data_IF_562586820801
#
_entry.id   IF_562586820801
#
_cell.length_a   1.000
_cell.length_b   1.000
_cell.length_c   1.000
_cell.angle_alpha   90.00
_cell.angle_beta   90.00
_cell.angle_gamma   90.00
#
_symmetry.space_group_name_H-M   'P 1'
#
loop_
_entity.id
_entity.type
_entity.pdbx_description
1 polymer ?
#
# COMPACT_ATOMS: atom_id res chain seq x y z
N UNK A 1 -18.71 -15.25 11.83
CA UNK A 1 -18.18 -14.66 10.94
C UNK A 1 -17.26 -13.30 11.64
N UNK A 2 -16.75 -13.39 12.68
CA UNK A 2 -16.12 -12.81 13.67
C UNK A 2 -14.34 -13.00 13.72
N UNK A 3 -14.12 -14.07 13.79
CA UNK A 3 -13.07 -14.37 14.90
C UNK A 3 -11.74 -14.54 13.86
N UNK A 4 -11.55 -14.98 12.70
CA UNK A 4 -10.60 -13.85 11.56
C UNK A 4 -10.45 -12.36 11.59
N UNK A 5 -11.36 -11.33 11.95
CA UNK A 5 -11.54 -10.41 11.60
C UNK A 5 -10.98 -9.86 13.04
N UNK A 6 -11.32 -10.50 14.01
CA UNK A 6 -10.78 -10.01 15.40
C UNK A 6 -9.47 -10.36 15.53
N UNK A 7 -9.10 -11.43 15.60
CA UNK A 7 -7.50 -11.92 15.04
C UNK A 7 -6.94 -10.30 14.11
N UNK A 8 -7.35 -10.33 13.32
CA UNK A 8 -6.49 -9.38 12.05
C UNK A 8 -6.51 -7.62 12.54
N UNK A 9 -7.26 -7.54 13.81
CA UNK A 9 -7.39 -6.36 15.12
C UNK A 9 -6.47 -6.13 15.78
N UNK A 10 -6.38 -7.55 16.55
CA UNK A 10 -5.22 -7.30 17.48
C UNK A 10 -3.85 -7.67 16.77
N UNK A 11 -3.79 -8.07 15.68
CA UNK A 11 -2.42 -7.92 15.09
C UNK A 11 -2.37 -6.52 15.00
N UNK A 12 -3.21 -5.89 14.54
CA UNK A 12 -2.94 -4.44 14.40
C UNK A 12 -3.05 -3.47 15.01
N UNK A 13 -3.98 -3.84 16.62
CA UNK A 13 -3.34 -3.04 17.69
C UNK A 13 -2.15 -3.31 18.60
N UNK A 14 -1.28 -4.76 18.24
CA UNK A 14 -0.68 -5.25 18.50
C UNK A 14 0.90 -4.42 18.02
N UNK A 15 0.83 -3.99 16.51
CA UNK A 15 1.28 -2.97 15.69
C UNK A 15 2.65 -4.18 14.96
N UNK A 16 1.51 -5.85 14.69
CA UNK A 16 2.53 -6.67 14.02
C UNK A 16 1.78 -6.68 12.35
N UNK A 17 0.67 -6.09 11.64
CA UNK A 17 0.03 -6.37 11.18
C UNK A 17 -1.07 -5.19 10.53
N UNK A 18 -0.48 -4.40 9.71
CA UNK A 18 -1.57 -3.28 9.08
C UNK A 18 -2.11 -3.80 8.00
N UNK A 19 -3.30 -3.00 7.84
CA UNK A 19 -4.24 -3.38 6.69
C UNK A 19 -4.57 -2.11 5.74
N UNK A 20 -4.01 -1.96 4.61
CA UNK A 20 -3.93 -0.77 3.67
C UNK A 20 -5.33 -1.02 2.67
N UNK A 21 -5.97 0.35 2.71
CA UNK A 21 -7.37 -0.31 2.34
C UNK A 21 -7.28 0.63 0.53
N UNK A 22 -7.88 0.46 -0.13
CA UNK A 22 -7.65 0.71 -1.63
C UNK A 22 -8.49 2.60 -1.85
N UNK A 23 -7.99 3.36 -1.84
CA UNK A 23 -8.62 4.87 -2.42
C UNK A 23 -9.31 4.94 -2.71
N UNK A 24 -10.69 5.59 -2.59
CA UNK A 24 -11.99 5.71 -3.17
C UNK A 24 -12.28 7.30 -2.70
N UNK A 25 -12.88 8.07 -3.41
CA UNK A 25 -13.77 9.36 -2.73
C UNK A 25 -14.60 8.80 -2.01
N UNK A 26 -15.39 8.23 -2.56
CA UNK A 26 -16.07 7.65 -1.43
C UNK A 26 -15.61 6.17 -0.20
N UNK A 27 -15.98 6.60 0.90
CA UNK A 27 -16.09 6.26 2.41
C UNK A 27 -16.29 4.75 2.47
N UNK A 28 -17.22 4.65 2.19
CA UNK A 28 -18.41 3.04 1.66
C UNK A 28 -17.00 2.06 0.97
N UNK A 29 -17.23 2.75 -0.56
CA UNK A 29 -15.85 2.29 -1.40
C UNK A 29 -14.58 1.37 -1.01
N UNK A 30 -13.88 3.04 0.14
CA UNK A 30 -12.91 2.37 0.94
C UNK A 30 -13.11 1.64 1.80
N UNK A 31 -13.62 1.47 2.56
CA UNK A 31 -14.25 0.44 3.77
C UNK A 31 -14.72 -1.31 3.11
N UNK A 32 -14.91 -1.02 2.04
CA UNK A 32 -15.60 -2.40 1.16
C UNK A 32 -14.14 -2.71 0.34
N UNK A 33 -13.45 -2.13 0.33
CA UNK A 33 -12.05 -2.68 -0.28
C UNK A 33 -11.17 -3.95 -0.12
N UNK A 34 -10.79 -4.77 -0.43
CA UNK A 34 -9.93 -5.63 -0.03
C UNK A 34 -8.43 -5.26 0.02
N UNK A 35 -8.20 -5.05 1.81
CA UNK A 35 -6.91 -4.53 2.53
C UNK A 35 -5.76 -5.10 1.72
N UNK A 36 -4.79 -4.11 1.19
CA UNK A 36 -3.10 -5.13 1.43
C UNK A 36 -2.57 -5.03 2.73
N UNK A 37 -2.27 -5.95 3.03
CA UNK A 37 -1.64 -6.38 4.52
C UNK A 37 -0.05 -6.19 4.37
N UNK A 38 0.29 -5.63 5.27
CA UNK A 38 1.57 -5.33 5.65
C UNK A 38 2.31 -6.09 6.93
N UNK A 39 3.27 -6.29 7.07
CA UNK A 39 3.81 -6.73 8.13
C UNK A 39 5.00 -5.59 8.32
N UNK A 40 5.16 -5.21 9.63
CA UNK A 40 6.12 -4.18 10.27
C UNK A 40 7.50 -4.64 10.05
N UNK A 41 7.45 -5.87 10.15
CA UNK A 41 9.16 -6.63 10.06
C UNK A 41 9.00 -7.75 8.71
N UNK A 42 9.24 -7.85 7.70
CA UNK A 42 10.01 -8.60 6.32
C UNK A 42 10.05 -9.95 7.11
N UNK A 43 10.85 -10.53 8.72
CA UNK A 43 10.89 -12.00 9.13
C UNK A 43 9.58 -12.72 9.26
N UNK A 44 8.80 -11.95 9.53
CA UNK A 44 6.98 -12.77 9.19
C UNK A 44 6.79 -13.04 7.83
N UNK A 45 7.24 -12.53 6.99
CA UNK A 45 6.66 -13.02 5.60
C UNK A 45 8.30 -14.16 5.49
N UNK A 46 9.53 -14.07 5.93
CA UNK A 46 10.52 -15.16 5.71
C UNK A 46 10.26 -16.14 6.14
N UNK A 47 9.95 -16.25 7.66
CA UNK A 47 9.22 -17.48 8.12
C UNK A 47 7.87 -18.22 7.55
N UNK A 48 7.21 -17.48 6.90
CA UNK A 48 6.18 -18.29 6.28
C UNK A 48 6.98 -18.53 4.80
N UNK A 49 7.98 -18.75 4.58
CA UNK A 49 8.59 -18.82 3.42
C UNK A 49 8.54 -18.20 2.12
N UNK A 50 8.26 -16.73 2.29
CA UNK A 50 8.15 -15.89 1.11
C UNK A 50 9.20 -15.81 0.77
N UNK A 51 9.98 -15.18 -0.19
CA UNK A 51 11.10 -14.53 -0.57
C UNK A 51 10.94 -13.29 -2.08
N UNK A 52 9.97 -12.80 -1.50
CA UNK A 52 9.73 -11.75 -2.59
C UNK A 52 10.65 -10.49 -2.39
N UNK A 53 11.70 -9.89 -2.94
CA UNK A 53 12.16 -8.50 -2.70
C UNK A 53 11.37 -7.20 -3.05
N UNK A 54 10.20 -7.49 -4.12
CA UNK A 54 9.19 -6.13 -4.29
C UNK A 54 8.11 -6.13 -2.94
N UNK A 55 7.93 -7.90 -2.62
CA UNK A 55 7.06 -7.20 -1.10
C UNK A 55 7.89 -6.68 -0.03
N UNK A 56 9.17 -7.33 0.56
CA UNK A 56 9.98 -6.89 1.23
C UNK A 56 10.33 -5.03 1.38
N UNK A 57 10.53 -4.72 -0.19
CA UNK A 57 10.62 -3.57 -0.40
C UNK A 57 9.72 -2.21 0.07
N UNK A 58 8.43 -3.01 -0.26
CA UNK A 58 6.85 -2.24 -0.09
C UNK A 58 6.78 -2.02 1.05
N UNK A 59 7.27 -3.16 2.30
CA UNK A 59 6.90 -3.34 3.48
C UNK A 59 7.93 -2.41 3.90
N UNK A 60 9.20 -2.21 3.72
CA UNK A 60 10.03 -1.35 4.03
C UNK A 60 9.26 0.02 3.91
N UNK A 61 8.84 0.50 2.74
CA UNK A 61 8.43 1.83 2.61
C UNK A 61 7.44 2.08 3.18
N UNK A 62 6.42 1.07 2.87
CA UNK A 62 5.32 1.41 4.42
C UNK A 62 5.45 1.56 5.57
N UNK A 63 6.49 0.87 6.35
CA UNK A 63 6.75 1.31 7.48
C UNK A 63 7.33 2.45 7.87
N UNK A 64 8.65 2.88 6.40
CA UNK A 64 8.87 4.84 6.36
C UNK A 64 7.49 5.38 6.41
N UNK A 65 6.59 4.96 5.59
CA UNK A 65 5.49 6.19 5.30
C UNK A 65 4.48 6.82 7.25
N UNK A 66 4.99 5.62 7.80
CA UNK A 66 4.22 4.93 8.77
C UNK A 66 5.11 6.40 10.11
N UNK A 67 6.05 5.63 9.73
CA UNK A 67 7.27 6.73 10.88
C UNK A 67 7.35 8.19 10.33
N UNK A 68 6.93 8.73 9.00
CA UNK A 68 6.74 10.10 9.07
C UNK A 68 5.66 10.31 8.96
N UNK A 69 4.85 10.08 9.54
CA UNK A 69 3.42 9.79 10.67
C UNK A 69 2.38 9.97 9.38
N UNK A 70 2.06 9.34 8.31
CA UNK A 70 1.34 9.42 7.77
C UNK A 70 0.21 8.17 8.07
N UNK A 71 -1.20 8.60 8.38
CA UNK A 71 -2.07 7.58 8.88
C UNK A 71 -2.46 7.08 7.67
N UNK A 72 -2.85 5.67 8.17
CA UNK A 72 -3.05 4.30 7.33
C UNK A 72 -4.64 4.81 7.27
N UNK A 73 -5.44 4.85 5.91
CA UNK A 73 -6.66 4.34 5.81
C UNK A 73 -7.27 6.30 5.66
N UNK A 74 -6.64 7.06 6.11
CA UNK A 74 -6.79 8.45 6.17
C UNK A 74 -5.92 9.29 5.12
N UNK A 75 -4.96 9.28 5.48
CA UNK A 75 -4.14 10.29 4.79
C UNK A 75 -2.81 9.14 3.86
N UNK A 76 -2.65 7.87 3.54
CA UNK A 76 -2.00 6.79 2.96
C UNK A 76 -3.25 5.56 3.02
N UNK A 77 -3.29 4.99 1.38
CA UNK A 77 -3.57 4.04 0.86
C UNK A 77 -3.49 3.50 -0.20
N UNK A 78 -3.14 2.32 -0.67
CA UNK A 78 -2.90 2.23 -2.17
C UNK A 78 -3.97 2.62 -3.21
N UNK A 79 -3.89 2.53 -4.44
CA UNK A 79 -4.66 2.89 -5.71
C UNK A 79 -4.29 1.58 -6.34
N UNK A 80 -5.93 1.39 -6.95
CA UNK A 80 -5.82 0.16 -8.09
C UNK A 80 -7.08 0.80 -8.95
N UNK A 81 -6.95 0.87 -10.50
CA UNK A 81 -8.27 0.73 -11.26
C UNK A 81 -7.78 -0.02 -12.40
N UNK A 82 -8.62 -0.89 -12.84
CA UNK A 82 -8.33 -1.81 -13.76
C UNK A 82 -7.14 -3.07 -13.48
N UNK A 83 -6.24 -3.28 -14.28
CA UNK A 83 -4.63 -3.74 -14.33
C UNK A 83 -3.75 -2.98 -13.82
N UNK A 84 -4.40 -1.51 -13.21
CA UNK A 84 -3.19 -0.83 -12.95
C UNK A 84 -3.32 -0.44 -11.56
N UNK A 85 -2.31 -0.52 -10.43
CA UNK A 85 -2.01 -0.34 -9.22
C UNK A 85 -0.80 0.48 -9.21
N UNK A 86 -1.05 1.20 -8.01
CA UNK A 86 0.40 2.17 -7.35
C UNK A 86 0.20 1.37 -5.89
N UNK A 87 1.43 1.55 -5.57
CA UNK A 87 1.55 1.00 -4.49
C UNK A 87 1.08 1.51 -2.90
N UNK A 88 1.17 3.09 -3.04
CA UNK A 88 0.96 3.74 -2.40
C UNK A 88 0.72 5.43 -2.73
N UNK A 89 -0.75 5.66 -1.63
CA UNK A 89 -1.07 7.14 -2.62
C UNK A 89 -1.23 7.91 -1.09
N UNK A 90 -0.80 9.26 -0.96
CA UNK A 90 -0.47 10.41 0.23
C UNK A 90 -2.02 10.85 -0.80
N UNK A 91 -2.69 11.16 0.56
CA UNK A 91 -3.92 12.72 0.72
C UNK A 91 -3.51 13.25 1.69
N UNK A 92 -3.73 14.69 1.31
CA UNK A 92 -3.79 15.37 1.93
C UNK A 92 -5.40 16.11 1.66
N UNK A 93 -6.17 16.23 2.77
CA UNK A 93 -7.62 16.89 2.66
C UNK A 93 -8.34 16.21 1.66
N UNK A 94 -8.45 17.00 0.86
CA UNK A 94 -10.21 16.39 -0.32
C UNK A 94 -8.76 15.98 -1.58
N UNK A 95 -7.34 15.82 -1.74
CA UNK A 95 -6.70 15.81 -2.75
C UNK A 95 -5.71 14.63 -2.66
N UNK A 96 -5.24 14.34 -3.87
CA UNK A 96 -4.17 13.18 -3.78
C UNK A 96 -2.73 14.09 -3.50
N UNK A 97 -1.55 14.13 -3.26
CA UNK A 97 -0.73 14.99 -2.74
C UNK A 97 0.63 14.25 -3.84
N UNK A 98 0.80 12.60 -2.93
CA UNK A 98 1.60 12.07 -3.97
C UNK A 98 1.33 10.16 -4.37
N UNK A 99 2.08 10.19 -5.30
CA UNK A 99 1.83 8.72 -5.73
C UNK A 99 2.84 7.94 -5.85
N UNK A 100 3.26 6.77 -4.99
CA UNK A 100 4.66 6.34 -4.62
C UNK A 100 4.47 4.47 -5.60
N UNK A 101 5.19 4.48 -6.23
CA UNK A 101 5.06 2.88 -7.02
C UNK A 101 6.97 2.42 -6.49
N UNK A 102 7.11 1.57 -5.87
CA UNK A 102 8.02 0.72 -5.74
C UNK A 102 8.50 -0.21 -6.36
N UNK A 103 9.90 -0.29 -7.09
CA UNK A 103 10.44 -0.44 -8.01
C UNK A 103 11.58 -1.44 -7.50
N UNK A 104 12.31 -2.48 -7.47
CA UNK A 104 13.58 -3.16 -7.51
C UNK A 104 14.28 -2.56 -8.94
N UNK A 105 15.21 -1.94 -9.23
CA UNK A 105 15.56 -1.39 -10.58
C UNK A 105 17.42 -0.44 -9.98
N UNK A 106 18.02 -0.98 -10.90
CA UNK A 106 19.45 -0.26 -10.71
C UNK A 106 19.70 1.07 -11.54
N UNK A 107 18.36 0.90 -12.64
CA UNK A 107 18.75 1.97 -13.75
C UNK A 107 16.90 2.25 -14.05
N UNK A 108 16.75 3.31 -14.74
CA UNK A 108 15.69 4.06 -15.27
C UNK A 108 15.30 3.55 -16.25
N UNK A 109 15.68 2.27 -16.98
CA UNK A 109 15.81 1.20 -17.94
C UNK A 109 15.90 -0.04 -17.84
N UNK A 110 15.59 -0.27 -16.73
CA UNK A 110 15.36 -1.37 -16.01
C UNK A 110 13.82 -1.28 -14.94
N UNK A 111 13.29 -0.12 -15.11
CA UNK A 111 11.43 -0.58 -14.52
C UNK A 111 10.86 -0.72 -15.77
N UNK A 112 10.07 -1.76 -15.20
CA UNK A 112 9.39 -2.28 -16.48
C UNK A 112 8.27 -1.07 -16.70
N UNK A 113 7.83 -1.36 -17.84
CA UNK A 113 7.03 -0.36 -18.44
C UNK A 113 5.72 -0.26 -18.16
N UNK A 114 5.48 -1.09 -17.75
CA UNK A 114 4.04 -1.56 -16.73
C UNK A 114 3.68 -0.93 -15.31
N UNK A 115 4.79 -0.55 -14.78
CA UNK A 115 4.89 0.27 -13.48
C UNK A 115 5.15 1.68 -13.81
N UNK A 116 5.68 1.95 -14.55
CA UNK A 116 5.66 3.90 -15.18
C UNK A 116 4.58 3.73 -15.20
N UNK A 117 3.81 3.14 -16.67
CA UNK A 117 2.40 3.27 -17.00
C UNK A 117 1.37 3.18 -16.22
N UNK A 118 1.37 2.33 -14.94
CA UNK A 118 0.34 2.62 -14.05
C UNK A 118 0.32 3.77 -13.13
N UNK A 119 1.76 4.43 -12.66
CA UNK A 119 1.80 5.55 -12.13
C UNK A 119 1.51 6.87 -12.98
N UNK A 120 2.16 7.14 -14.63
CA UNK A 120 1.31 7.68 -14.91
C UNK A 120 0.01 8.21 -15.44
N UNK A 121 -0.87 7.12 -15.33
CA UNK A 121 -2.10 7.01 -15.58
C UNK A 121 -2.93 7.33 -14.36
N UNK A 122 -2.07 7.11 -12.73
CA UNK A 122 -2.85 7.21 -11.65
C UNK A 122 -2.75 8.79 -11.79
N UNK A 123 -1.72 9.39 -12.41
CA UNK A 123 -1.27 10.51 -12.09
C UNK A 123 -2.13 11.71 -13.05
N UNK A 124 -2.33 11.38 -14.06
CA UNK A 124 -3.36 11.73 -15.00
C UNK A 124 -4.69 12.06 -14.47
N UNK A 125 -5.18 10.97 -13.82
CA UNK A 125 -6.71 11.12 -13.11
C UNK A 125 -6.28 11.82 -11.41
N UNK A 126 -5.75 12.39 -11.10
CA UNK A 126 -5.33 12.99 -10.29
C UNK A 126 -4.96 14.53 -10.15
N UNK A 127 -4.46 14.76 -11.45
CA UNK A 127 -3.77 16.29 -12.00
C UNK A 127 -2.41 16.57 -11.16
#
# INVERSE_FOLDING_TARGET
KNTIYSYLEYLNDSMILYQLRKFSRSYKEVYQSIPKMYFVDNGFLLIQGIKDIGRFMEGVVFVDLLRKGFKINRDLFYYKKNEHEVDFLIRGGTEVKQLIQVTYASGKDEIEKREFKSLIKASNEFG
#
